data_IF_130646827820
#
_entry.id   IF_130646827820
#
_cell.length_a   1.000
_cell.length_b   1.000
_cell.length_c   1.000
_cell.angle_alpha   90.00
_cell.angle_beta   90.00
_cell.angle_gamma   90.00
#
_symmetry.space_group_name_H-M   'P 1'
#
loop_
_entity.id
_entity.type
_entity.pdbx_description
1 polymer ?
#
# COMPACT_ATOMS: atom_id res chain seq x y z
N UNK A 1 -0.04 41.10 -11.84
CA UNK A 1 0.22 40.22 -11.01
C UNK A 1 -0.90 38.73 -11.22
N UNK A 2 -0.19 37.42 -11.65
CA UNK A 2 -0.98 36.09 -11.77
C UNK A 2 -2.00 36.39 -10.98
N UNK A 3 -3.02 36.20 -10.60
CA UNK A 3 -4.24 35.94 -9.87
C UNK A 3 -3.89 34.10 -9.16
N UNK A 4 -3.02 34.57 -7.95
CA UNK A 4 -3.01 33.10 -7.40
C UNK A 4 -4.34 32.23 -7.43
N UNK A 5 -4.13 31.39 -8.10
CA UNK A 5 -5.25 30.37 -8.18
C UNK A 5 -5.04 29.44 -6.83
N UNK A 6 -6.15 30.05 -5.81
CA UNK A 6 -6.13 29.23 -4.26
C UNK A 6 -6.36 27.88 -4.52
N UNK A 7 -5.29 27.19 -4.69
CA UNK A 7 -5.54 25.53 -4.34
C UNK A 7 -6.26 24.90 -2.92
N UNK A 8 -7.17 24.58 -3.18
CA UNK A 8 -8.00 23.76 -1.92
C UNK A 8 -7.63 22.90 -1.26
N UNK A 9 -7.81 22.04 -0.68
CA UNK A 9 -7.14 20.86 -0.15
C UNK A 9 -8.77 19.47 -0.99
N UNK A 10 -10.03 20.60 -1.48
CA UNK A 10 -10.20 19.25 -1.95
C UNK A 10 -9.93 19.38 -3.62
N UNK A 11 -9.06 20.02 -3.82
CA UNK A 11 -8.03 20.03 -5.56
C UNK A 11 -7.21 19.04 -5.54
N UNK A 12 -6.37 18.57 -4.32
CA UNK A 12 -5.97 17.55 -4.46
C UNK A 12 -5.78 16.53 -3.54
N UNK A 13 -4.71 15.13 -3.54
CA UNK A 13 -4.78 14.18 -2.76
C UNK A 13 -3.24 13.54 -2.56
N UNK A 14 -3.08 12.78 -1.43
CA UNK A 14 -2.00 12.55 -1.16
C UNK A 14 -1.54 11.07 -1.51
N UNK A 15 -0.97 10.69 -1.88
CA UNK A 15 -0.14 9.08 -1.83
C UNK A 15 0.66 8.88 -1.32
N UNK A 16 0.83 8.15 -0.48
CA UNK A 16 1.88 7.72 -0.19
C UNK A 16 2.52 6.52 -0.40
N UNK A 17 4.01 6.33 -0.89
CA UNK A 17 4.99 4.93 -1.01
C UNK A 17 6.08 4.84 0.59
N UNK A 18 5.49 3.81 1.36
CA UNK A 18 6.52 3.85 2.43
C UNK A 18 7.06 2.97 2.49
N UNK A 19 7.29 1.67 1.56
CA UNK A 19 7.80 0.49 1.61
C UNK A 19 8.50 -0.24 2.71
N UNK A 20 7.70 -0.15 4.24
CA UNK A 20 7.67 -0.10 5.45
C UNK A 20 8.60 -1.74 5.62
N UNK A 21 9.01 -2.70 5.03
CA UNK A 21 9.91 -3.14 5.13
C UNK A 21 11.18 -3.38 4.91
N UNK A 22 11.47 -1.79 4.81
CA UNK A 22 12.63 -1.57 4.81
C UNK A 22 12.93 -1.09 6.31
N UNK A 23 11.71 -0.72 6.83
CA UNK A 23 12.08 -0.18 8.30
C UNK A 23 12.02 -1.73 9.30
N UNK A 24 11.85 -2.71 9.09
CA UNK A 24 11.52 -3.64 9.61
C UNK A 24 12.95 -3.78 10.84
N UNK A 25 12.34 -4.16 12.16
CA UNK A 25 13.29 -4.25 13.44
C UNK A 25 13.91 -5.61 13.51
N UNK A 26 14.65 -5.95 13.86
CA UNK A 26 15.52 -7.63 14.14
C UNK A 26 14.13 -8.35 14.73
N UNK A 27 13.48 -8.18 15.27
CA UNK A 27 12.21 -8.65 15.58
C UNK A 27 10.72 -8.17 15.17
N UNK A 28 10.11 -9.47 14.49
CA UNK A 28 9.24 -9.48 13.42
C UNK A 28 8.06 -8.76 14.54
N UNK A 29 7.01 -8.47 13.50
CA UNK A 29 6.31 -7.06 14.20
C UNK A 29 6.65 -6.00 14.98
N UNK A 30 8.41 -5.54 14.51
CA UNK A 30 8.73 -3.93 14.81
C UNK A 30 9.47 -3.40 13.99
N UNK A 31 9.02 -2.07 13.83
CA UNK A 31 9.49 -1.42 12.75
C UNK A 31 10.21 -0.14 13.13
N UNK A 32 11.53 0.07 12.85
CA UNK A 32 12.25 1.70 13.81
C UNK A 32 12.16 2.13 12.55
N UNK A 33 11.59 3.56 12.76
CA UNK A 33 11.23 4.93 12.29
C UNK A 33 12.90 5.37 11.43
N UNK A 34 13.22 5.74 10.46
CA UNK A 34 14.93 5.72 9.80
C UNK A 34 15.12 6.92 10.29
N UNK A 35 14.45 8.28 10.31
CA UNK A 35 15.03 9.07 11.00
C UNK A 35 14.46 9.99 12.35
N UNK A 36 13.92 8.75 13.08
CA UNK A 36 13.31 9.18 14.82
C UNK A 36 14.38 8.05 15.35
N UNK A 37 15.05 6.93 14.94
CA UNK A 37 14.78 5.47 15.20
C UNK A 37 14.41 4.98 16.99
N UNK A 38 12.89 5.85 16.63
CA UNK A 38 12.07 4.72 17.29
C UNK A 38 11.32 3.92 16.76
N UNK A 39 11.37 2.81 17.59
CA UNK A 39 10.87 1.13 18.00
C UNK A 39 9.26 1.58 17.98
N UNK A 40 8.14 1.05 16.82
CA UNK A 40 6.88 0.85 17.10
C UNK A 40 6.66 -0.99 16.91
N UNK A 41 5.83 -0.97 17.52
CA UNK A 41 4.87 -1.94 17.21
C UNK A 41 3.92 -1.90 16.11
N UNK A 42 3.58 -3.31 15.71
CA UNK A 42 2.58 -3.27 14.19
C UNK A 42 1.39 -2.37 14.48
N UNK A 43 0.39 -2.43 15.72
CA UNK A 43 -0.40 -1.95 16.21
C UNK A 43 -0.16 -0.04 16.33
N UNK A 44 0.84 0.22 17.06
CA UNK A 44 1.63 1.66 17.12
C UNK A 44 1.59 2.35 15.68
N UNK A 45 2.22 1.52 14.81
CA UNK A 45 2.33 2.23 13.21
C UNK A 45 0.88 2.40 12.60
N UNK A 46 -0.05 1.06 12.93
CA UNK A 46 -1.46 1.39 12.46
C UNK A 46 -1.88 2.68 12.93
N UNK A 47 -1.67 2.25 14.21
CA UNK A 47 -2.59 3.96 14.72
C UNK A 47 -1.77 5.04 14.39
N UNK A 48 -0.89 5.00 13.99
CA UNK A 48 0.07 6.16 13.64
C UNK A 48 -0.62 6.53 11.92
N UNK A 49 -0.76 5.75 11.47
CA UNK A 49 -1.36 5.78 9.88
C UNK A 49 -2.84 6.13 9.70
N UNK A 50 -3.60 6.02 11.07
CA UNK A 50 -5.02 6.45 11.37
C UNK A 50 -4.34 7.57 11.42
N UNK A 51 -3.87 8.44 12.54
CA UNK A 51 -3.80 9.91 12.59
C UNK A 51 -3.59 10.78 11.61
N UNK A 52 -2.57 10.35 10.48
CA UNK A 52 -2.23 10.80 9.56
C UNK A 52 -3.55 11.03 8.66
N UNK A 53 -4.39 10.00 8.53
CA UNK A 53 -4.85 9.67 7.45
C UNK A 53 -6.41 10.42 8.02
N UNK A 54 -6.60 10.87 9.21
CA UNK A 54 -7.44 11.37 9.71
C UNK A 54 -7.14 12.98 10.40
N UNK A 55 -6.24 13.50 9.59
CA UNK A 55 -5.32 14.95 9.39
C UNK A 55 -5.50 15.35 8.09
N UNK A 56 -5.34 14.56 7.17
CA UNK A 56 -4.63 15.02 5.99
C UNK A 56 -5.34 14.35 4.67
N UNK A 57 -5.60 15.00 3.65
CA UNK A 57 -6.16 14.46 2.63
C UNK A 57 -5.51 13.27 1.63
N UNK A 58 -5.30 12.13 2.91
CA UNK A 58 -4.97 10.92 2.02
C UNK A 58 -5.51 10.16 1.25
N UNK A 59 -5.45 9.52 -0.02
CA UNK A 59 -5.83 8.69 -0.92
C UNK A 59 -5.23 7.52 -0.90
N UNK A 60 -4.39 7.30 -1.13
CA UNK A 60 -3.30 5.70 -1.15
C UNK A 60 -2.33 5.86 -0.11
N UNK A 61 -2.04 4.59 0.48
CA UNK A 61 -0.66 4.30 1.13
C UNK A 61 -0.15 2.66 0.81
N UNK A 62 1.01 3.18 -0.24
CA UNK A 62 1.81 1.72 -0.59
C UNK A 62 2.50 1.16 0.21
N UNK A 63 2.54 -0.14 0.82
CA UNK A 63 3.28 -0.90 1.50
C UNK A 63 3.51 -0.45 3.16
N UNK A 64 1.95 0.02 3.82
CA UNK A 64 2.41 0.65 4.99
C UNK A 64 2.97 -0.31 6.17
N UNK A 65 3.33 -1.19 5.97
CA UNK A 65 4.06 -2.53 6.61
C UNK A 65 4.38 -3.07 5.99
N UNK A 66 4.92 -4.02 6.34
CA UNK A 66 6.12 -5.26 6.00
C UNK A 66 5.73 -6.30 5.13
N UNK A 67 5.67 -6.57 4.22
CA UNK A 67 5.59 -7.98 3.26
C UNK A 67 5.07 -8.99 3.91
N UNK A 68 5.76 -9.19 4.79
CA UNK A 68 4.87 -10.43 5.65
C UNK A 68 4.62 -10.17 6.95
N UNK A 69 3.84 -9.44 7.21
CA UNK A 69 2.97 -9.07 8.18
C UNK A 69 1.80 -8.81 8.43
N UNK A 70 1.30 -10.25 7.47
CA UNK A 70 -0.22 -10.92 7.44
C UNK A 70 -1.15 -10.40 8.26
N UNK A 71 -0.79 -10.72 9.35
CA UNK A 71 -1.76 -10.39 10.76
C UNK A 71 -2.01 -8.24 10.60
N UNK A 72 -0.96 -8.02 10.93
CA UNK A 72 -0.80 -6.36 10.54
C UNK A 72 -1.57 -5.95 9.39
N UNK A 73 -1.21 -6.47 8.16
CA UNK A 73 -2.23 -6.29 6.88
C UNK A 73 -3.90 -6.10 7.16
N UNK A 74 -4.35 -7.50 7.55
CA UNK A 74 -5.72 -7.38 8.06
C UNK A 74 -6.24 -6.35 8.73
N UNK A 75 -5.42 -6.03 9.83
CA UNK A 75 -5.87 -5.39 10.92
C UNK A 75 -5.82 -3.67 10.25
N UNK A 76 -4.61 -3.16 9.26
CA UNK A 76 -5.20 -2.05 8.68
C UNK A 76 -5.98 -2.07 7.96
N UNK A 77 -6.56 -3.07 6.87
CA UNK A 77 -7.14 -2.75 5.71
C UNK A 77 -8.78 -2.56 6.73
N UNK A 78 -9.14 -3.51 7.83
CA UNK A 78 -10.16 -3.47 8.71
C UNK A 78 -10.17 -2.02 9.36
N UNK A 79 -9.21 -1.28 9.67
CA UNK A 79 -9.32 -0.32 10.24
C UNK A 79 -9.57 0.83 9.22
N UNK A 80 -8.44 0.85 8.05
CA UNK A 80 -8.28 1.78 7.58
C UNK A 80 -9.23 2.20 5.79
N UNK A 81 -9.17 0.58 5.36
CA UNK A 81 -9.19 0.22 4.31
C UNK A 81 -10.85 0.98 3.12
N UNK A 82 -11.84 1.19 4.24
CA UNK A 82 -13.15 1.97 3.57
C UNK A 82 -12.71 3.60 2.89
N UNK A 83 -11.66 3.59 4.05
CA UNK A 83 -11.17 5.47 3.87
C UNK A 83 -10.17 5.74 2.68
N UNK A 84 -9.28 5.07 2.36
CA UNK A 84 -8.35 4.92 1.74
C UNK A 84 -8.20 3.43 1.10
N UNK A 85 -6.85 4.01 -0.58
CA UNK A 85 -6.49 2.94 -0.95
C UNK A 85 -5.31 2.30 -0.23
N UNK A 86 -5.28 1.17 0.27
CA UNK A 86 -4.22 0.49 0.75
C UNK A 86 -3.35 -0.71 -0.33
N UNK A 87 -2.83 -0.02 -0.93
CA UNK A 87 -1.95 -0.63 -2.07
C UNK A 87 -0.91 -1.37 -1.30
N UNK A 88 -0.79 -3.06 -2.32
CA UNK A 88 0.08 -3.54 -2.05
C UNK A 88 1.19 -4.09 -3.09
N UNK A 89 2.69 -3.48 -3.29
CA UNK A 89 4.03 -3.75 -3.92
C UNK A 89 4.52 -5.21 -3.56
N UNK A 90 5.02 -4.28 -2.53
CA UNK A 90 6.04 -5.77 -2.05
C UNK A 90 4.90 -7.02 -1.38
N UNK A 91 4.33 -6.32 -1.11
CA UNK A 91 3.07 -7.71 -0.29
C UNK A 91 2.75 -8.52 -1.55
N UNK A 92 2.60 -7.91 -2.39
CA UNK A 92 1.51 -8.87 -3.72
C UNK A 92 2.61 -9.29 -4.79
N UNK A 93 4.15 -8.26 -5.31
CA UNK A 93 5.02 -8.51 -6.31
C UNK A 93 4.43 -8.95 -7.68
N UNK A 94 3.37 -8.58 -8.13
CA UNK A 94 2.49 -9.46 -8.79
C UNK A 94 1.64 -10.65 -9.29
N UNK A 95 2.23 -11.13 -7.82
CA UNK A 95 2.12 -12.86 -7.92
C UNK A 95 0.82 -13.13 -7.56
N UNK A 96 0.18 -13.87 -8.57
CA UNK A 96 -1.17 -14.36 -8.45
C UNK A 96 -1.49 -15.46 -6.97
N UNK A 97 -0.73 -15.85 -6.32
CA UNK A 97 -0.47 -16.72 -5.05
C UNK A 97 -0.54 -15.59 -4.13
N UNK A 98 0.16 -14.79 -4.08
CA UNK A 98 0.50 -13.80 -2.86
C UNK A 98 -0.80 -13.11 -3.17
N UNK A 99 -1.67 -12.56 -4.19
CA UNK A 99 -3.04 -11.84 -3.89
C UNK A 99 -3.45 -12.86 -3.86
N UNK A 100 -4.13 -13.90 -3.82
CA UNK A 100 -4.90 -14.92 -3.49
C UNK A 100 -4.85 -14.73 -2.21
N UNK A 101 -3.62 -14.79 -1.37
CA UNK A 101 -4.03 -14.97 0.20
C UNK A 101 -4.02 -13.94 0.30
N UNK A 102 -3.85 -12.67 -0.15
CA UNK A 102 -4.02 -11.64 0.79
C UNK A 102 -5.74 -11.27 0.63
N UNK A 103 -6.39 -11.54 -0.58
CA UNK A 103 -7.37 -11.56 -1.22
C UNK A 103 -8.13 -12.31 0.25
N UNK A 104 -7.77 -14.02 0.32
CA UNK A 104 -8.84 -14.64 1.82
C UNK A 104 -8.13 -14.13 2.57
N UNK A 105 -7.85 -13.56 2.99
CA UNK A 105 -6.88 -13.21 4.41
C UNK A 105 -7.35 -11.68 4.43
N UNK A 106 -7.98 -10.65 3.78
CA UNK A 106 -8.70 -9.12 3.99
C UNK A 106 -7.33 -8.31 3.65
N UNK A 107 -6.47 -9.17 3.38
CA UNK A 107 -4.99 -8.06 2.87
C UNK A 107 -5.10 -7.01 2.22
N UNK A 108 -4.95 -5.77 2.40
CA UNK A 108 -5.12 -4.45 1.04
C UNK A 108 -6.60 -4.32 0.53
N UNK A 109 -6.45 -3.63 -0.69
CA UNK A 109 -7.62 -3.30 -1.25
C UNK A 109 -7.24 -2.95 -2.65
N UNK A 110 -6.16 -3.00 -2.90
CA UNK A 110 -5.81 -2.43 -4.54
C UNK A 110 -4.10 -3.15 -4.66
N UNK A 111 -3.51 -3.40 -5.67
CA UNK A 111 -2.40 -4.06 -6.36
C UNK A 111 -1.64 -2.67 -6.70
N UNK A 112 -0.38 -2.89 -7.33
CA UNK A 112 0.42 -2.47 -7.96
C UNK A 112 1.02 -3.55 -8.64
N UNK A 113 0.81 -3.22 -10.00
CA UNK A 113 1.31 -4.03 -11.17
C UNK A 113 2.73 -3.87 -11.85
N UNK A 114 3.55 -4.68 -12.03
CA UNK A 114 4.82 -4.39 -12.40
C UNK A 114 5.21 -5.71 -13.10
N UNK A 115 5.16 -5.92 -14.22
CA UNK A 115 4.96 -6.67 -15.19
C UNK A 115 6.23 -7.43 -15.23
N UNK A 116 7.04 -6.86 -14.96
CA UNK A 116 8.67 -7.47 -15.08
C UNK A 116 8.84 -7.99 -13.87
N UNK A 117 8.02 -8.13 -12.50
CA UNK A 117 7.90 -8.57 -11.25
C UNK A 117 7.51 -10.18 -11.58
N UNK A 118 6.90 -10.29 -12.57
CA UNK A 118 6.03 -11.72 -12.62
C UNK A 118 6.88 -12.45 -13.90
N UNK A 119 7.03 -11.49 -14.91
CA UNK A 119 8.30 -12.15 -16.47
C UNK A 119 6.89 -12.34 -17.74
N UNK A 120 5.80 -12.38 -17.06
CA UNK A 120 4.87 -13.10 -18.54
C UNK A 120 3.02 -11.79 -18.28
N UNK A 121 2.77 -11.42 -18.98
CA UNK A 121 1.96 -10.72 -19.74
C UNK A 121 0.68 -11.42 -19.44
N UNK A 122 0.51 -12.75 -19.40
CA UNK A 122 -0.80 -13.55 -19.33
C UNK A 122 -1.04 -13.75 -17.85
N UNK A 123 0.31 -13.85 -17.17
CA UNK A 123 -0.19 -13.91 -15.84
C UNK A 123 -0.43 -12.48 -15.21
N UNK A 124 -0.02 -11.60 -15.04
CA UNK A 124 -0.06 -9.76 -15.15
C UNK A 124 -1.34 -10.10 -15.19
N UNK A 125 -2.01 -10.37 -16.51
CA UNK A 125 -4.01 -10.08 -17.11
C UNK A 125 -4.85 -11.08 -15.75
N UNK A 126 -3.86 -12.07 -15.54
CA UNK A 126 -4.54 -13.19 -14.42
C UNK A 126 -4.54 -12.29 -13.20
N UNK A 127 -3.82 -11.93 -12.62
CA UNK A 127 -3.33 -11.18 -11.51
C UNK A 127 -4.74 -9.74 -11.35
N UNK A 128 -4.15 -8.67 -12.50
CA UNK A 128 -5.61 -7.97 -12.76
C UNK A 128 -6.83 -8.52 -12.62
N UNK A 129 -7.45 -9.43 -13.33
CA UNK A 129 -8.91 -10.39 -13.43
C UNK A 129 -8.92 -10.66 -12.19
N UNK A 130 -8.02 -11.19 -11.24
CA UNK A 130 -8.08 -12.16 -9.91
C UNK A 130 -8.69 -10.64 -8.92
N UNK A 131 -7.94 -9.66 -9.09
CA UNK A 131 -8.19 -8.02 -8.24
C UNK A 131 -9.23 -7.39 -8.60
N UNK A 132 -9.94 -7.59 -10.02
CA UNK A 132 -10.78 -7.14 -10.23
C UNK A 132 -11.90 -7.38 -9.69
N UNK A 133 -12.23 -8.80 -9.57
CA UNK A 133 -12.89 -9.78 -8.78
C UNK A 133 -13.33 -9.58 -7.61
N UNK A 134 -11.93 -9.81 -6.75
CA UNK A 134 -11.71 -9.40 -5.46
C UNK A 134 -12.96 -8.02 -5.20
N UNK A 135 -13.06 -6.82 -5.90
CA UNK A 135 -13.23 -5.43 -5.66
C UNK A 135 -11.69 -4.59 -5.61
N UNK A 136 -10.76 -5.44 -5.93
CA UNK A 136 -9.29 -4.65 -5.67
C UNK A 136 -9.26 -3.97 -7.14
N UNK A 137 -8.36 -2.90 -6.10
CA UNK A 137 -7.73 -1.89 -7.67
C UNK A 137 -7.02 -2.23 -8.26
N UNK A 138 -6.66 -2.21 -9.32
CA UNK A 138 -5.03 -2.66 -10.10
C UNK A 138 -4.86 -1.32 -10.57
N UNK A 139 -3.05 -0.98 -10.13
CA UNK A 139 -2.54 0.29 -10.43
C UNK A 139 -1.73 -0.09 -11.02
N UNK A 140 -1.49 0.63 -12.41
CA UNK A 140 -0.19 0.01 -13.29
C UNK A 140 1.09 0.99 -12.64
N UNK A 141 1.99 0.51 -12.63
CA UNK A 141 3.34 1.30 -12.17
C UNK A 141 4.20 1.57 -13.52
N UNK A 142 4.97 2.27 -13.59
CA UNK A 142 5.94 2.55 -14.22
C UNK A 142 6.95 1.85 -14.01
N UNK A 143 8.06 1.52 -15.40
CA UNK A 143 9.34 0.79 -15.08
C UNK A 143 10.55 1.89 -15.39
N UNK A 144 11.54 1.58 -15.35
CA UNK A 144 12.65 2.12 -16.07
C UNK A 144 12.84 1.82 -17.57
N UNK A 145 12.56 3.19 -18.26
CA UNK A 145 12.84 3.18 -19.49
C UNK A 145 11.27 3.12 -20.50
N UNK A 146 10.51 3.27 -19.49
CA UNK A 146 9.27 3.21 -20.09
C UNK A 146 8.40 5.12 -20.05
N UNK A 147 7.72 5.48 -20.93
CA UNK A 147 7.14 6.48 -20.98
C UNK A 147 5.69 6.66 -20.81
#
# INVERSE_FOLDING_TARGET
MPEECPISEKDFKISLDVAASEWKAEVTGKYRLPKKGIELTTDELIDMWRDIVDRYPIFSIEDPLDEEDWDGWKKITEKLGRKIRLVGDDLFVTNVERLKKGILQGCGNSILIKLNQIGSVSETLEAIKMAHKAGYTAIASHRSGET
#
